data_IF_698253943499
#
_entry.id   IF_698253943499
#
_cell.length_a   1.000
_cell.length_b   1.000
_cell.length_c   1.000
_cell.angle_alpha   90.00
_cell.angle_beta   90.00
_cell.angle_gamma   90.00
#
_symmetry.space_group_name_H-M   'P 1'
#
loop_
_entity.id
_entity.type
_entity.pdbx_description
1 polymer ?
#
# COMPACT_ATOMS: atom_id res chain seq x y z
N UNK A 1 36.72 -35.81 16.70
CA UNK A 1 35.65 -35.07 17.89
C UNK A 1 34.68 -34.96 17.46
N UNK A 2 33.95 -36.06 18.61
CA UNK A 2 32.68 -36.28 18.21
C UNK A 2 32.02 -34.85 19.16
N UNK A 3 30.78 -34.63 18.45
CA UNK A 3 29.45 -33.67 18.98
C UNK A 3 28.52 -34.44 18.74
N UNK A 4 27.94 -34.98 19.80
CA UNK A 4 26.50 -35.65 20.54
C UNK A 4 25.53 -33.99 20.23
N UNK A 5 24.29 -34.74 19.68
CA UNK A 5 23.31 -33.57 20.09
C UNK A 5 22.48 -35.15 20.20
N UNK A 6 21.86 -34.53 21.48
CA UNK A 6 21.08 -36.06 21.97
C UNK A 6 19.58 -35.11 22.79
N UNK A 7 19.02 -35.56 22.30
CA UNK A 7 17.17 -35.37 22.77
C UNK A 7 16.81 -34.33 23.77
N UNK A 8 15.54 -33.85 23.10
CA UNK A 8 14.40 -33.48 24.23
C UNK A 8 13.43 -33.56 23.61
N UNK A 9 12.04 -34.35 23.92
CA UNK A 9 11.00 -34.34 23.44
C UNK A 9 10.01 -33.15 24.41
N UNK A 10 9.37 -32.39 23.89
CA UNK A 10 8.16 -31.62 24.84
C UNK A 10 6.78 -30.98 23.81
N UNK A 11 5.84 -31.51 23.76
CA UNK A 11 4.30 -30.99 24.06
C UNK A 11 4.21 -29.96 23.62
N UNK A 12 3.26 -29.44 22.75
CA UNK A 12 2.64 -28.54 22.44
C UNK A 12 1.84 -27.46 23.18
N UNK A 13 1.02 -25.87 23.33
CA UNK A 13 0.67 -26.19 22.10
C UNK A 13 0.75 -24.24 21.47
N UNK A 14 -0.02 -24.03 20.61
CA UNK A 14 -0.36 -23.19 19.65
C UNK A 14 -0.21 -21.13 20.45
N UNK A 15 0.77 -20.57 19.96
CA UNK A 15 0.22 -19.13 18.98
C UNK A 15 1.62 -18.55 18.44
N UNK A 16 1.72 -17.75 17.29
CA UNK A 16 0.85 -16.05 17.68
C UNK A 16 2.05 -15.23 16.45
N UNK A 17 1.22 -14.55 15.89
CA UNK A 17 2.30 -14.08 14.96
C UNK A 17 3.79 -13.38 14.93
N UNK A 18 4.51 -14.92 14.11
CA UNK A 18 5.79 -14.86 14.09
C UNK A 18 6.28 -13.64 13.14
N UNK A 19 6.73 -12.15 13.46
CA UNK A 19 7.19 -10.85 13.06
C UNK A 19 8.54 -11.70 14.08
N UNK A 20 9.26 -12.47 12.53
CA UNK A 20 10.85 -13.07 13.32
C UNK A 20 11.89 -12.58 13.66
N UNK A 21 12.64 -12.46 14.89
CA UNK A 21 13.22 -11.33 15.22
C UNK A 21 14.42 -10.64 14.51
N UNK A 22 14.77 -9.75 14.86
CA UNK A 22 15.58 -8.66 14.12
C UNK A 22 17.46 -10.08 14.37
N UNK A 23 17.37 -11.20 13.76
CA UNK A 23 18.48 -11.67 13.55
C UNK A 23 19.56 -11.20 12.71
N UNK A 24 20.46 -10.50 12.99
CA UNK A 24 21.74 -9.82 11.83
C UNK A 24 21.82 -11.28 10.87
N UNK A 25 21.05 -11.14 9.80
CA UNK A 25 21.25 -11.82 8.85
C UNK A 25 22.90 -12.15 8.45
N UNK A 26 23.25 -13.16 7.83
CA UNK A 26 24.28 -13.06 7.37
C UNK A 26 24.47 -12.03 5.55
N UNK A 27 25.11 -11.73 5.35
CA UNK A 27 24.90 -10.48 3.63
C UNK A 27 24.73 -12.02 3.00
N UNK A 28 24.68 -13.11 3.03
CA UNK A 28 24.61 -14.68 2.19
C UNK A 28 23.04 -14.83 2.41
N UNK A 29 22.38 -14.52 3.71
CA UNK A 29 21.02 -15.20 3.96
C UNK A 29 20.30 -13.85 3.74
N UNK A 30 20.59 -12.26 3.68
CA UNK A 30 20.06 -11.29 2.92
C UNK A 30 19.86 -11.10 1.69
N UNK A 31 20.97 -11.22 0.49
CA UNK A 31 21.30 -11.92 -0.39
C UNK A 31 20.04 -12.86 -1.20
N UNK A 32 19.82 -14.54 -0.66
CA UNK A 32 19.11 -14.81 -0.79
C UNK A 32 17.75 -14.40 -0.95
N UNK A 33 17.46 -13.58 0.01
CA UNK A 33 15.90 -13.01 0.50
C UNK A 33 15.66 -12.13 -0.94
N UNK A 34 16.54 -11.33 -1.53
CA UNK A 34 16.47 -10.22 -2.50
C UNK A 34 16.09 -11.19 -3.56
N UNK A 35 16.88 -11.87 -4.03
CA UNK A 35 16.52 -13.06 -5.20
C UNK A 35 15.55 -13.45 -5.11
N UNK A 36 15.16 -13.77 -3.62
CA UNK A 36 13.79 -14.43 -3.56
C UNK A 36 12.55 -13.73 -4.23
N UNK A 37 12.69 -12.06 -3.84
CA UNK A 37 11.89 -11.04 -4.02
C UNK A 37 11.69 -11.26 -5.20
N UNK A 38 12.77 -10.67 -5.87
CA UNK A 38 13.28 -10.28 -6.92
C UNK A 38 12.59 -11.34 -8.30
N UNK A 39 12.75 -12.79 -8.00
CA UNK A 39 11.92 -13.87 -8.65
C UNK A 39 10.69 -13.38 -8.74
N UNK A 40 9.93 -13.32 -7.73
CA UNK A 40 8.64 -12.79 -7.36
C UNK A 40 8.42 -11.67 -8.08
N UNK A 41 8.99 -10.59 -8.27
CA UNK A 41 8.68 -9.47 -8.76
C UNK A 41 8.64 -9.90 -10.14
N UNK A 42 9.45 -10.59 -10.81
CA UNK A 42 9.91 -10.51 -12.16
C UNK A 42 8.78 -11.40 -12.82
N UNK A 43 8.39 -12.43 -11.85
CA UNK A 43 6.64 -12.89 -12.51
C UNK A 43 5.22 -12.42 -12.53
N UNK A 44 5.43 -10.91 -11.94
CA UNK A 44 4.29 -10.29 -12.41
C UNK A 44 4.43 -9.92 -13.48
N UNK A 45 2.46 -10.14 -14.06
CA UNK A 45 2.16 -9.90 -15.29
C UNK A 45 1.80 -8.56 -15.47
N UNK A 46 2.44 -7.75 -15.77
CA UNK A 46 2.13 -6.30 -16.41
C UNK A 46 1.13 -6.64 -17.68
N UNK A 47 0.40 -5.14 -17.29
CA UNK A 47 -0.40 -4.55 -18.32
C UNK A 47 0.28 -3.53 -19.69
N UNK A 48 -0.45 -3.32 -21.08
CA UNK A 48 0.37 -2.49 -21.51
C UNK A 48 -0.07 -0.94 -20.94
N UNK A 49 0.93 -0.20 -21.04
CA UNK A 49 0.83 1.59 -20.76
C UNK A 49 -0.09 1.87 -21.16
N UNK A 50 -0.47 1.19 -23.01
CA UNK A 50 -1.88 2.31 -23.20
C UNK A 50 -2.88 1.81 -22.66
N UNK A 51 -3.52 0.20 -22.81
CA UNK A 51 -4.63 -0.12 -21.58
C UNK A 51 -4.41 0.68 -20.31
N UNK A 52 -3.59 0.70 -19.48
CA UNK A 52 -3.79 1.30 -18.33
C UNK A 52 -3.88 2.52 -18.50
N UNK A 53 -3.33 3.73 -19.41
CA UNK A 53 -3.93 5.02 -19.69
C UNK A 53 -5.35 5.31 -20.11
N UNK A 54 -5.84 4.42 -21.28
CA UNK A 54 -7.13 4.39 -21.20
C UNK A 54 -8.53 3.86 -19.89
N UNK A 55 -7.87 2.94 -19.47
CA UNK A 55 -8.42 2.87 -18.04
C UNK A 55 -8.47 3.98 -17.18
N UNK A 56 -7.56 4.86 -17.19
CA UNK A 56 -7.31 6.22 -16.18
C UNK A 56 -7.76 6.84 -16.97
N UNK A 57 -7.74 7.03 -18.10
CA UNK A 57 -9.08 8.28 -18.73
C UNK A 57 -10.25 8.18 -18.46
N UNK A 58 -10.65 6.88 -18.96
CA UNK A 58 -12.50 6.79 -18.79
C UNK A 58 -12.78 6.76 -17.35
N UNK A 59 -11.58 6.62 -16.31
CA UNK A 59 -12.12 6.90 -14.50
C UNK A 59 -12.20 8.06 -14.57
N UNK A 60 -11.15 8.99 -15.01
CA UNK A 60 -11.31 10.49 -14.92
C UNK A 60 -12.95 10.98 -15.95
N UNK A 61 -13.02 11.11 -16.60
CA UNK A 61 -14.13 11.20 -17.36
C UNK A 61 -15.53 10.85 -16.90
N UNK A 62 -15.45 9.80 -16.36
CA UNK A 62 -16.77 8.87 -15.48
C UNK A 62 -17.09 9.97 -14.34
N UNK A 63 -15.99 10.64 -13.68
CA UNK A 63 -16.31 10.98 -11.96
C UNK A 63 -15.74 12.74 -11.79
N UNK A 64 -15.28 13.21 -13.30
CA UNK A 64 -15.23 15.07 -13.63
C UNK A 64 -15.90 15.96 -13.26
N UNK A 65 -16.99 15.46 -13.74
CA UNK A 65 -18.18 15.91 -13.15
C UNK A 65 -18.82 16.77 -11.62
N UNK A 66 -18.27 15.48 -10.83
CA UNK A 66 -18.19 15.35 -9.77
C UNK A 66 -17.33 16.15 -8.75
N UNK A 67 -16.34 16.10 -9.59
CA UNK A 67 -15.46 17.22 -8.77
C UNK A 67 -15.17 18.31 -8.92
N UNK A 68 -15.90 18.68 -7.29
CA UNK A 68 -16.37 20.40 -6.95
C UNK A 68 -14.95 20.88 -7.34
N UNK A 69 -13.62 20.54 -7.40
CA UNK A 69 -12.09 21.74 -7.59
C UNK A 69 -12.24 22.02 -9.24
N UNK A 70 -12.86 20.84 -9.59
CA UNK A 70 -12.60 21.07 -11.50
C UNK A 70 -13.66 21.94 -12.09
N UNK A 71 -15.09 21.43 -11.51
CA UNK A 71 -16.35 22.11 -12.08
C UNK A 71 -17.28 22.80 -11.00
N UNK A 72 -16.64 23.10 -10.05
CA UNK A 72 -16.83 24.41 -9.17
C UNK A 72 -18.47 23.89 -8.16
N UNK A 73 -18.85 23.75 -7.27
CA UNK A 73 -19.77 24.26 -7.10
C UNK A 73 -21.18 25.19 -7.57
N UNK A 74 -22.53 23.92 -7.66
CA UNK A 74 -23.22 24.60 -8.54
C UNK A 74 -24.14 25.60 -7.60
N UNK A 75 -23.69 25.65 -6.10
CA UNK A 75 -24.27 27.09 -5.50
C UNK A 75 -22.92 27.43 -4.52
N UNK A 76 -23.10 28.73 -4.39
CA UNK A 76 -22.13 29.26 -3.31
C UNK A 76 -22.53 28.88 -1.85
N UNK A 77 -24.00 28.55 -1.49
CA UNK A 77 -24.28 27.93 -0.58
C UNK A 77 -23.90 26.03 -0.44
N UNK A 78 -23.78 25.38 -1.27
CA UNK A 78 -23.05 24.24 -1.16
C UNK A 78 -21.32 24.09 -1.01
N UNK A 79 -20.98 25.13 -1.01
CA UNK A 79 -19.85 25.08 -0.63
C UNK A 79 -19.72 25.48 0.93
N UNK A 80 -19.05 24.06 1.48
CA UNK A 80 -18.38 24.18 3.00
C UNK A 80 -17.74 25.30 3.72
N UNK A 81 -17.17 26.04 2.75
CA UNK A 81 -15.99 26.83 2.90
C UNK A 81 -16.09 28.50 2.50
N UNK A 82 -18.01 28.15 2.48
CA UNK A 82 -18.50 29.47 1.42
C UNK A 82 -18.25 30.74 3.02
N UNK A 83 -18.26 32.35 2.26
CA UNK A 83 -18.18 32.80 3.04
C UNK A 83 -19.56 33.33 3.93
N UNK A 84 -19.84 33.09 4.95
CA UNK A 84 -20.89 34.02 5.29
C UNK A 84 -20.81 35.47 6.03
N UNK A 85 -21.64 35.95 4.94
CA UNK A 85 -21.38 37.67 4.76
C UNK A 85 -21.11 38.44 6.20
N UNK A 86 -19.99 38.65 6.60
CA UNK A 86 -19.45 39.22 7.48
C UNK A 86 -18.92 40.75 7.35
N UNK A 87 -20.52 41.64 7.91
CA UNK A 87 -20.00 42.74 7.97
C UNK A 87 -21.16 43.48 7.80
N UNK A 88 -21.51 43.91 9.69
CA UNK A 88 -22.56 44.79 9.95
C UNK A 88 -21.12 45.88 10.22
N UNK A 89 -20.92 46.99 9.46
CA UNK A 89 -20.39 48.10 10.16
C UNK A 89 -21.31 48.29 11.26
N UNK A 90 -21.21 48.83 12.02
CA UNK A 90 -22.08 49.41 13.40
C UNK A 90 -20.62 50.50 13.42
#
# INVERSE_FOLDING_TARGET
VRHLCQEGSATSPRQGLGISPCKKMSNLQQQRKIVEQLRREAGLKRMEVSAAVEDLKKYIQDHESDDYLLVGFHSQKANPFREKSSCSLL
#
